data_IF_822128204649
#
_entry.id   IF_822128204649
#
_cell.length_a   1.000
_cell.length_b   1.000
_cell.length_c   1.000
_cell.angle_alpha   90.00
_cell.angle_beta   90.00
_cell.angle_gamma   90.00
#
_symmetry.space_group_name_H-M   'P 1'
#
loop_
_entity.id
_entity.type
_entity.pdbx_description
1 polymer ?
#
# COMPACT_ATOMS: atom_id res chain seq x y z
N UNK A 1 21.67 -8.66 1.41
CA UNK A 1 22.28 -8.19 2.63
C UNK A 1 23.18 -9.53 3.65
N UNK A 2 23.86 -8.88 3.92
CA UNK A 2 24.61 -10.10 5.23
C UNK A 2 23.77 -9.27 6.74
N UNK A 3 22.55 -10.41 7.08
CA UNK A 3 22.38 -10.02 8.70
C UNK A 3 23.05 -11.09 9.29
N UNK A 4 24.23 -12.00 9.68
CA UNK A 4 24.93 -12.54 10.18
C UNK A 4 24.43 -13.91 10.72
N UNK A 5 24.73 -14.78 11.57
CA UNK A 5 24.29 -15.92 11.82
C UNK A 5 22.92 -15.85 13.03
N UNK A 6 21.85 -16.31 12.39
CA UNK A 6 20.93 -16.69 13.12
C UNK A 6 20.25 -18.14 14.15
N UNK A 7 21.55 -18.73 14.05
CA UNK A 7 20.91 -20.60 14.74
C UNK A 7 20.77 -20.64 16.26
N UNK A 8 21.15 -19.26 16.65
CA UNK A 8 21.00 -19.47 18.62
C UNK A 8 18.94 -18.84 18.27
N UNK A 9 18.78 -17.77 17.33
CA UNK A 9 17.91 -17.36 16.87
C UNK A 9 16.47 -18.55 16.98
N UNK A 10 17.01 -19.06 15.81
CA UNK A 10 15.77 -20.35 15.30
C UNK A 10 15.65 -21.43 16.37
N UNK A 11 16.90 -22.03 17.42
CA UNK A 11 16.98 -22.99 18.31
C UNK A 11 16.35 -22.63 19.32
N UNK A 12 16.36 -21.26 19.54
CA UNK A 12 15.14 -21.17 21.10
C UNK A 12 14.03 -21.22 20.34
N UNK A 13 13.16 -20.52 19.18
CA UNK A 13 12.25 -20.64 19.13
C UNK A 13 11.28 -22.06 18.81
N UNK A 14 12.69 -23.05 18.26
CA UNK A 14 12.08 -24.73 18.68
C UNK A 14 11.74 -25.14 20.26
N UNK A 15 12.84 -24.84 20.93
CA UNK A 15 12.84 -25.16 22.17
C UNK A 15 11.84 -24.50 23.21
N UNK A 16 11.26 -23.52 22.97
CA UNK A 16 9.89 -22.49 23.36
C UNK A 16 8.71 -23.10 22.50
N UNK A 17 8.74 -23.67 21.68
CA UNK A 17 7.58 -24.25 20.99
C UNK A 17 6.99 -23.15 19.99
N UNK A 18 7.44 -22.09 19.92
CA UNK A 18 6.75 -20.90 19.69
C UNK A 18 5.53 -21.70 18.03
N UNK A 19 4.68 -20.88 18.52
CA UNK A 19 4.05 -20.48 17.45
C UNK A 19 4.08 -19.96 16.16
N UNK A 20 3.70 -20.45 14.94
CA UNK A 20 3.82 -19.79 13.37
C UNK A 20 3.64 -18.48 13.72
N UNK A 21 4.17 -17.53 12.52
CA UNK A 21 3.86 -16.15 12.13
C UNK A 21 2.73 -16.02 11.26
N UNK A 22 1.87 -17.26 10.93
CA UNK A 22 0.52 -17.22 10.09
C UNK A 22 -0.25 -17.32 11.57
N UNK A 23 -0.01 -18.12 12.40
CA UNK A 23 -0.76 -18.37 13.48
C UNK A 23 -0.72 -17.46 14.70
N UNK A 24 0.16 -16.57 14.83
CA UNK A 24 0.24 -14.86 14.76
C UNK A 24 -0.86 -13.75 14.41
N UNK A 25 -0.74 -14.25 12.82
CA UNK A 25 -1.47 -12.87 12.04
C UNK A 25 -3.10 -13.96 12.56
N UNK A 26 -3.55 -14.87 12.16
CA UNK A 26 -4.73 -15.29 12.32
C UNK A 26 -5.86 -15.37 13.88
N UNK A 27 -4.65 -15.17 14.92
CA UNK A 27 -5.26 -15.22 16.14
C UNK A 27 -4.74 -13.93 17.00
N UNK A 28 -4.02 -13.41 16.81
CA UNK A 28 -2.92 -12.45 17.66
C UNK A 28 -3.69 -10.97 16.67
N UNK A 29 -3.29 -10.73 15.49
CA UNK A 29 -3.06 -9.63 14.42
C UNK A 29 -4.14 -9.84 13.40
N UNK A 30 -5.47 -10.15 13.34
CA UNK A 30 -6.36 -10.65 12.25
C UNK A 30 -6.84 -9.69 11.19
N UNK A 31 -6.55 -8.24 11.80
CA UNK A 31 -7.28 -7.08 10.94
C UNK A 31 -6.31 -6.78 10.12
N UNK A 32 -4.76 -7.15 10.28
CA UNK A 32 -3.73 -7.02 9.64
C UNK A 32 -4.10 -7.02 8.12
N UNK A 33 -4.00 -5.79 7.19
CA UNK A 33 -4.04 -5.80 5.89
C UNK A 33 -2.52 -7.16 4.96
N UNK A 34 -2.96 -8.00 4.76
CA UNK A 34 -1.38 -8.68 4.16
C UNK A 34 -1.08 -8.50 2.64
N UNK A 35 -0.44 -7.73 2.55
CA UNK A 35 0.17 -7.11 1.05
C UNK A 35 -0.26 -8.99 0.24
N UNK A 36 0.35 -9.76 0.43
CA UNK A 36 0.03 -10.71 -0.51
C UNK A 36 -1.59 -10.94 -1.08
N UNK A 37 -2.06 -10.01 -0.65
CA UNK A 37 -4.16 -10.02 -1.28
C UNK A 37 -3.90 -8.86 -2.02
N UNK A 38 -2.87 -7.73 -1.84
CA UNK A 38 -2.87 -7.35 -3.53
C UNK A 38 -2.86 -8.05 -5.06
N UNK A 39 -4.07 -7.10 -5.63
CA UNK A 39 -3.92 -7.75 -7.29
C UNK A 39 -2.97 -6.56 -7.70
N UNK A 40 -2.34 -5.95 -7.63
CA UNK A 40 -1.50 -5.65 -8.28
C UNK A 40 -0.30 -4.78 -7.17
N UNK A 41 0.74 -4.79 -6.86
CA UNK A 41 1.76 -3.88 -6.51
C UNK A 41 2.85 -3.19 -7.45
N UNK A 42 3.41 -1.78 -7.12
CA UNK A 42 4.43 -1.25 -7.40
C UNK A 42 4.39 -0.03 -7.21
N UNK A 43 4.53 0.82 -8.48
CA UNK A 43 4.94 2.60 -8.96
C UNK A 43 3.81 2.66 -9.90
N UNK A 44 2.89 3.67 -9.59
CA UNK A 44 2.27 4.09 -10.76
C UNK A 44 2.19 4.94 -11.61
N UNK A 45 2.57 4.68 -12.72
CA UNK A 45 3.68 5.62 -13.81
C UNK A 45 2.83 6.23 -14.19
N UNK A 46 2.77 7.96 -14.99
CA UNK A 46 1.98 8.27 -15.57
C UNK A 46 2.37 7.95 -16.97
N UNK A 47 1.34 7.54 -18.20
CA UNK A 47 1.77 7.32 -19.34
C UNK A 47 2.06 8.43 -20.14
N UNK A 48 1.40 9.74 -20.02
CA UNK A 48 1.66 11.08 -20.71
C UNK A 48 2.57 11.24 -20.03
N UNK A 49 3.45 11.02 -19.46
CA UNK A 49 4.78 11.66 -19.04
C UNK A 49 5.46 10.52 -18.27
N UNK A 50 5.88 9.60 -18.41
CA UNK A 50 6.74 8.00 -18.07
C UNK A 50 8.06 8.70 -16.83
N UNK A 51 8.22 9.88 -17.14
CA UNK A 51 9.15 9.85 -16.10
C UNK A 51 8.69 10.06 -14.49
N UNK A 52 6.99 10.32 -14.73
CA UNK A 52 6.75 10.95 -13.22
C UNK A 52 5.42 9.35 -12.99
N UNK A 53 6.01 9.24 -11.60
CA UNK A 53 5.16 8.28 -10.77
C UNK A 53 4.09 9.01 -9.67
N UNK A 54 3.04 8.21 -9.24
CA UNK A 54 2.26 9.02 -8.18
C UNK A 54 3.31 8.65 -6.67
N UNK A 55 3.48 10.00 -6.10
CA UNK A 55 3.94 9.67 -4.81
C UNK A 55 3.08 10.37 -3.86
N UNK A 56 3.90 9.77 -2.44
CA UNK A 56 3.09 10.50 -1.51
C UNK A 56 3.98 11.42 -0.92
N UNK A 57 3.64 12.90 -1.09
CA UNK A 57 4.63 13.84 -0.59
C UNK A 57 5.34 13.31 1.49
N UNK A 58 6.31 13.52 1.34
CA UNK A 58 6.82 12.80 2.46
C UNK A 58 7.35 13.85 3.68
N UNK A 59 5.77 14.46 3.81
CA UNK A 59 5.19 15.58 5.05
C UNK A 59 5.44 14.46 6.85
N UNK A 60 4.96 15.66 7.62
CA UNK A 60 4.98 15.02 9.34
C UNK A 60 3.89 14.42 9.28
N UNK A 61 3.01 13.82 8.84
CA UNK A 61 1.54 13.56 9.26
C UNK A 61 1.14 12.30 7.42
N UNK A 62 0.86 11.39 8.49
CA UNK A 62 0.83 10.42 7.24
C UNK A 62 -0.77 10.63 6.77
N UNK A 63 -1.80 11.45 7.16
CA UNK A 63 -3.04 11.87 6.95
C UNK A 63 -3.21 12.93 6.62
N UNK A 64 -3.92 13.08 5.24
CA UNK A 64 -4.34 14.27 4.60
C UNK A 64 -3.02 14.86 3.82
N UNK A 65 -1.84 14.05 3.57
CA UNK A 65 -0.57 14.65 2.89
C UNK A 65 -0.85 14.58 1.66
N UNK A 66 -0.74 15.38 1.13
CA UNK A 66 -1.04 15.11 -0.89
C UNK A 66 -0.38 14.27 -1.60
N UNK A 67 -1.21 13.34 -2.27
CA UNK A 67 -0.73 12.55 -3.26
C UNK A 67 -0.28 13.42 -4.56
N UNK A 68 1.59 13.87 -5.02
CA UNK A 68 1.71 14.29 -5.87
C UNK A 68 2.42 13.29 -7.05
N UNK A 69 2.39 14.05 -8.49
CA UNK A 69 3.40 13.82 -9.70
C UNK A 69 4.95 13.86 -8.87
N UNK A 70 6.00 12.91 -8.71
CA UNK A 70 7.21 12.75 -8.73
C UNK A 70 8.16 11.71 -9.59
N UNK A 71 9.44 12.90 -9.98
CA UNK A 71 10.25 11.62 -10.83
C UNK A 71 10.34 10.03 -10.46
N UNK A 72 10.47 9.10 -11.11
CA UNK A 72 10.16 7.71 -10.89
C UNK A 72 11.70 7.19 -10.02
N UNK A 73 11.41 6.65 -9.05
CA UNK A 73 13.14 6.33 -8.53
C UNK A 73 13.35 5.27 -8.20
N UNK A 74 12.49 4.17 -8.14
CA UNK A 74 12.73 2.66 -8.48
C UNK A 74 13.22 2.30 -6.74
N UNK A 75 12.72 2.91 -5.73
CA UNK A 75 13.40 2.68 -4.78
C UNK A 75 12.13 1.90 -3.37
N UNK A 76 11.13 2.23 -4.17
CA UNK A 76 9.94 1.97 -3.49
C UNK A 76 9.80 3.24 -2.71
N UNK A 77 9.46 3.16 -1.53
CA UNK A 77 8.74 3.54 -0.32
C UNK A 77 7.58 4.25 -0.50
N UNK A 78 7.61 5.93 -0.66
CA UNK A 78 7.02 7.15 -0.92
C UNK A 78 6.19 6.40 -2.29
N UNK A 79 6.61 5.52 -3.30
CA UNK A 79 6.16 5.59 -4.49
C UNK A 79 5.76 3.95 -4.17
N UNK A 80 5.68 3.38 -3.46
CA UNK A 80 5.51 1.57 -3.61
C UNK A 80 3.63 2.06 -3.26
N UNK A 81 2.80 1.61 -4.04
CA UNK A 81 1.35 1.41 -3.85
C UNK A 81 0.84 -0.03 -3.95
N UNK A 82 -0.63 -0.13 -3.39
CA UNK A 82 -0.88 -1.79 -3.00
C UNK A 82 -2.50 -1.57 -3.72
N UNK A 83 -2.77 -2.49 -4.84
CA UNK A 83 -4.14 -2.06 -5.37
C UNK A 83 -5.01 -3.44 -4.49
N UNK A 84 -5.81 -3.15 -3.59
CA UNK A 84 -6.91 -4.06 -2.70
C UNK A 84 -8.04 -4.35 -3.83
N UNK A 85 -8.24 -5.99 -3.57
CA UNK A 85 -9.41 -6.51 -4.30
C UNK A 85 -10.46 -5.86 -4.57
N UNK A 86 -10.84 -5.00 -3.24
CA UNK A 86 -12.05 -3.94 -3.36
C UNK A 86 -11.92 -2.77 -3.52
N UNK A 87 -10.83 -2.87 -4.23
CA UNK A 87 -10.71 -1.07 -4.84
C UNK A 87 -9.91 -0.27 -4.36
N UNK A 88 -9.15 -0.45 -3.02
CA UNK A 88 -8.72 0.76 -2.66
C UNK A 88 -7.00 0.27 -3.23
N UNK A 89 -6.38 1.94 -3.03
CA UNK A 89 -4.57 1.77 -3.80
C UNK A 89 -4.38 2.55 -2.16
N UNK A 90 -3.81 1.28 -1.80
CA UNK A 90 -3.44 1.34 -0.39
C UNK A 90 -1.56 1.42 -0.14
N UNK A 91 -0.88 2.31 1.04
CA UNK A 91 0.36 2.05 1.42
C UNK A 91 -0.01 1.81 2.94
N UNK A 92 0.20 0.18 3.74
CA UNK A 92 -0.15 0.08 4.84
C UNK A 92 -1.58 0.20 5.45
N UNK A 93 -1.60 1.03 6.69
CA UNK A 93 -3.26 1.23 6.68
C UNK A 93 -3.89 2.56 6.10
N UNK A 94 -2.98 2.95 5.30
CA UNK A 94 -3.50 3.91 4.54
C UNK A 94 -3.55 4.09 3.24
N UNK A 95 -4.97 4.59 2.57
CA UNK A 95 -5.53 4.90 1.37
C UNK A 95 -5.15 6.25 0.50
N UNK A 96 -5.34 6.16 -0.71
CA UNK A 96 -5.59 7.07 -1.67
C UNK A 96 -6.93 7.52 -1.81
N UNK A 97 -7.38 8.80 -0.85
CA UNK A 97 -8.66 9.22 -0.56
C UNK A 97 -8.67 10.56 -1.27
N UNK A 98 -9.95 10.60 -2.41
CA UNK A 98 -10.31 12.02 -2.92
C UNK A 98 -11.26 12.75 -2.49
N UNK A 99 -11.35 13.72 -1.90
CA UNK A 99 -11.95 14.98 -0.75
C UNK A 99 -12.99 15.34 -1.72
N UNK A 100 -13.29 15.25 -3.09
CA UNK A 100 -14.26 16.18 -3.84
C UNK A 100 -13.39 17.31 -4.88
N UNK A 101 -12.01 17.20 -4.19
CA UNK A 101 -11.67 18.78 -4.69
C UNK A 101 -9.85 18.57 -4.18
N UNK A 102 -9.35 19.14 -5.22
CA UNK A 102 -8.29 18.94 -5.21
C UNK A 102 -7.18 17.77 -5.49
N UNK A 103 -5.73 17.86 -5.35
CA UNK A 103 -5.55 16.81 -5.41
C UNK A 103 -5.56 15.50 -4.52
N UNK A 104 -5.68 14.55 -4.79
CA UNK A 104 -5.71 13.39 -3.55
C UNK A 104 -4.75 13.41 -2.62
N UNK A 105 -5.33 12.81 -1.45
CA UNK A 105 -4.40 12.79 -0.20
C UNK A 105 -4.42 11.35 0.50
N UNK A 106 -3.43 11.29 0.94
CA UNK A 106 -3.70 9.86 2.03
C UNK A 106 -4.74 10.20 3.11
N UNK A 107 -5.26 8.46 3.51
CA UNK A 107 -6.11 8.88 4.67
C UNK A 107 -6.22 7.45 4.92
N UNK A 108 -6.80 7.44 6.51
CA UNK A 108 -7.15 5.99 6.98
C UNK A 108 -8.07 5.11 6.31
N UNK A 109 -7.50 3.86 5.70
CA UNK A 109 -8.42 2.94 4.98
C UNK A 109 -9.72 2.49 5.37
N UNK A 110 -10.96 2.53 5.31
CA UNK A 110 -11.78 2.47 5.76
C UNK A 110 -12.68 1.28 5.18
N UNK A 111 -12.64 0.98 4.06
CA UNK A 111 -13.28 -0.39 3.37
C UNK A 111 -14.72 0.50 2.85
N UNK A 112 -15.00 1.41 3.06
CA UNK A 112 -16.44 1.69 2.56
C UNK A 112 -16.17 2.13 1.12
N UNK A 113 -15.53 1.75 0.59
CA UNK A 113 -15.88 2.47 -1.22
C UNK A 113 -16.00 3.97 -1.03
N UNK A 114 -16.39 4.42 -1.79
CA UNK A 114 -16.82 5.81 -2.39
C UNK A 114 -15.71 6.99 -2.52
N UNK A 115 -15.14 7.56 -2.10
CA UNK A 115 -14.14 8.57 -2.56
C UNK A 115 -12.60 7.84 -2.23
N UNK A 116 -12.50 6.55 -1.86
CA UNK A 116 -11.33 5.42 -1.75
C UNK A 116 -11.58 4.28 -2.94
N UNK A 117 -12.65 4.40 -3.86
CA UNK A 117 -12.97 3.43 -4.94
C UNK A 117 -12.26 4.21 -6.25
N UNK A 118 -10.89 2.84 -6.13
CA UNK A 118 -10.45 3.20 -7.84
C UNK A 118 -10.91 2.09 -8.52
N UNK A 119 -10.97 2.09 -9.54
CA UNK A 119 -10.79 0.80 -10.51
C UNK A 119 -9.90 0.74 -11.83
N UNK A 120 -8.65 -0.19 -12.06
CA UNK A 120 -7.88 0.41 -13.09
C UNK A 120 -8.47 -0.71 -14.25
N UNK A 121 -8.44 0.23 -15.35
CA UNK A 121 -9.13 -0.23 -16.89
C UNK A 121 -8.13 -0.59 -17.21
N UNK A 122 -7.32 -2.14 -17.47
CA UNK A 122 -6.25 -2.34 -18.28
C UNK A 122 -6.68 -2.71 -19.98
N UNK A 123 -7.81 -2.17 -20.27
CA UNK A 123 -8.23 -1.89 -21.85
C UNK A 123 -7.44 -0.44 -22.19
N UNK A 124 -7.70 0.49 -21.56
CA UNK A 124 -7.10 2.40 -22.00
C UNK A 124 -5.98 2.26 -20.69
N UNK A 125 -5.61 1.76 -19.66
CA UNK A 125 -4.66 1.59 -19.05
C UNK A 125 -4.54 3.25 -17.80
N UNK A 126 -6.03 3.45 -17.52
CA UNK A 126 -6.49 5.02 -17.11
C UNK A 126 -7.15 4.10 -15.46
N UNK A 127 -6.84 4.89 -14.67
CA UNK A 127 -7.08 5.06 -13.14
C UNK A 127 -8.24 5.46 -12.82
N UNK A 128 -9.79 5.33 -12.79
CA UNK A 128 -10.75 6.34 -12.49
C UNK A 128 -11.58 5.97 -10.92
N UNK A 129 -11.86 6.90 -10.59
CA UNK A 129 -12.64 7.14 -9.06
C UNK A 129 -13.83 6.85 -9.58
N UNK A 130 -14.73 6.62 -8.85
CA UNK A 130 -16.71 6.50 -9.15
C UNK A 130 -16.66 7.22 -7.26
N UNK A 131 -17.55 8.59 -7.99
CA UNK A 131 -18.71 9.24 -7.19
C UNK A 131 -19.95 8.32 -7.61
N UNK A 132 -20.75 7.57 -6.44
CA UNK A 132 -22.39 7.73 -6.36
C UNK A 132 -22.92 8.55 -5.87
#
# INVERSE_FOLDING_TARGET
GNFGDVSERKKLRERLKCHSFKWYLDNIFPDLFLPSEAIASGEIRNLGNRKYCVDHDVGRNVINDSVIPYPCHLQGGNQFWMLSKTGEIRRDEYCIDYTGRGAPVTYECHGSKGNQLWEYNHQVSFIFIFFF
#
